data_IF_378500183029
#
_entry.id   IF_378500183029
#
_cell.length_a   1.000
_cell.length_b   1.000
_cell.length_c   1.000
_cell.angle_alpha   90.00
_cell.angle_beta   90.00
_cell.angle_gamma   90.00
#
_symmetry.space_group_name_H-M   'P 1'
#
loop_
_entity.id
_entity.type
_entity.pdbx_description
1 polymer ?
#
# COMPACT_ATOMS: atom_id res chain seq x y z
N UNK A 1 -21.90 1.94 -28.47
CA UNK A 1 -20.64 2.13 -28.48
C UNK A 1 -20.10 2.85 -27.49
N UNK A 2 -19.44 2.17 -26.55
CA UNK A 2 -18.55 3.15 -25.36
C UNK A 2 -17.66 3.81 -25.52
N UNK A 3 -17.18 4.73 -25.36
CA UNK A 3 -16.52 5.77 -25.50
C UNK A 3 -15.65 5.33 -24.77
N UNK A 4 -14.17 5.17 -24.95
CA UNK A 4 -12.98 5.12 -24.12
C UNK A 4 -12.31 6.18 -23.98
N UNK A 5 -12.78 6.37 -22.58
CA UNK A 5 -12.50 7.51 -21.70
C UNK A 5 -11.02 7.59 -21.89
N UNK A 6 -10.37 9.29 -22.53
CA UNK A 6 -9.21 9.33 -22.41
C UNK A 6 -8.63 9.42 -21.57
N UNK A 7 -7.06 9.10 -20.67
CA UNK A 7 -6.74 9.19 -19.29
C UNK A 7 -6.73 10.70 -19.14
N UNK A 8 -6.71 11.60 -20.62
CA UNK A 8 -6.33 13.03 -20.19
C UNK A 8 -8.09 13.79 -19.98
N UNK A 9 -9.01 12.86 -19.71
CA UNK A 9 -10.54 13.26 -19.67
C UNK A 9 -10.27 13.55 -18.14
N UNK A 10 -11.48 14.90 -17.72
CA UNK A 10 -11.12 15.43 -16.57
C UNK A 10 -11.43 14.68 -15.49
N UNK A 11 -12.87 13.78 -16.00
CA UNK A 11 -13.14 12.95 -14.82
C UNK A 11 -12.41 11.82 -14.38
N UNK A 12 -11.29 11.59 -15.38
CA UNK A 12 -10.73 9.82 -15.08
C UNK A 12 -9.06 10.60 -14.39
N UNK A 13 -9.12 11.83 -14.80
CA UNK A 13 -7.69 12.75 -13.84
C UNK A 13 -7.99 12.63 -12.42
N UNK A 14 -9.70 13.16 -11.95
CA UNK A 14 -10.02 13.62 -11.27
C UNK A 14 -10.25 11.93 -10.01
N UNK A 15 -10.87 11.22 -10.89
CA UNK A 15 -10.52 9.47 -10.46
C UNK A 15 -9.56 9.00 -9.78
N UNK A 16 -8.22 9.50 -10.57
CA UNK A 16 -6.39 9.22 -10.56
C UNK A 16 -6.01 9.65 -9.03
N UNK A 17 -6.61 11.31 -9.05
CA UNK A 17 -6.20 12.30 -7.58
C UNK A 17 -6.92 11.58 -6.41
N UNK A 18 -7.61 11.11 -6.83
CA UNK A 18 -8.11 10.32 -5.33
C UNK A 18 -7.43 8.97 -4.90
N UNK A 19 -7.29 8.41 -5.86
CA UNK A 19 -6.43 7.28 -5.59
C UNK A 19 -4.96 7.49 -5.06
N UNK A 20 -4.42 8.45 -6.26
CA UNK A 20 -3.17 8.86 -6.24
C UNK A 20 -2.63 10.66 -5.89
N UNK A 21 -3.13 11.18 -4.41
CA UNK A 21 -3.12 12.45 -4.51
C UNK A 21 -2.03 13.15 -4.85
N UNK A 22 -1.78 14.11 -5.38
CA UNK A 22 -0.59 14.60 -5.65
C UNK A 22 0.29 14.14 -7.21
N UNK A 23 0.13 13.37 -7.74
CA UNK A 23 0.16 12.45 -9.03
C UNK A 23 -0.59 12.46 -9.83
N UNK A 24 -0.41 12.50 -11.29
CA UNK A 24 -1.52 12.61 -12.27
C UNK A 24 -0.94 10.81 -12.82
N UNK A 25 -1.94 10.17 -13.97
CA UNK A 25 -1.79 9.00 -14.64
C UNK A 25 -0.64 9.73 -16.04
N UNK A 26 0.50 9.45 -15.95
CA UNK A 26 0.95 9.76 -17.34
C UNK A 26 0.98 8.52 -18.40
N UNK A 27 0.64 7.13 -17.92
CA UNK A 27 0.31 6.41 -19.00
C UNK A 27 -0.02 5.08 -18.29
N UNK A 28 -0.71 4.00 -19.01
CA UNK A 28 -1.02 2.90 -18.60
C UNK A 28 -0.34 1.53 -19.43
N UNK A 29 0.14 0.76 -18.64
CA UNK A 29 0.43 -0.17 -19.78
C UNK A 29 -0.36 -1.85 -19.10
N UNK A 30 -0.97 -2.50 -20.32
CA UNK A 30 -1.45 -3.87 -20.10
C UNK A 30 -0.96 -4.49 -21.01
N UNK A 31 -0.50 -5.86 -20.26
CA UNK A 31 0.48 -6.69 -20.90
C UNK A 31 0.62 -8.01 -20.02
N UNK A 32 -0.53 -9.39 -20.98
CA UNK A 32 -0.34 -10.27 -20.20
C UNK A 32 -0.33 -10.42 -19.03
N UNK A 33 -2.06 -10.10 -18.69
CA UNK A 33 -2.42 -10.18 -17.04
C UNK A 33 -1.97 -9.18 -16.03
N UNK A 34 -0.57 -8.39 -16.98
CA UNK A 34 0.05 -7.37 -15.72
C UNK A 34 -0.87 -6.14 -16.36
N UNK A 35 -0.87 -4.89 -15.10
CA UNK A 35 -1.13 -3.92 -15.73
C UNK A 35 0.26 -2.91 -14.59
N UNK A 36 0.58 -1.89 -15.76
CA UNK A 36 1.29 -1.04 -14.97
C UNK A 36 1.30 0.59 -15.11
N UNK A 37 0.56 1.08 -14.18
CA UNK A 37 0.32 2.64 -14.27
C UNK A 37 1.45 3.15 -13.80
N UNK A 38 2.06 4.42 -14.49
CA UNK A 38 2.80 5.48 -14.35
C UNK A 38 2.44 6.65 -13.84
N UNK A 39 2.68 6.81 -12.73
CA UNK A 39 2.65 8.13 -11.72
C UNK A 39 3.82 9.57 -12.31
N UNK A 40 3.11 10.67 -12.50
CA UNK A 40 4.36 12.17 -12.47
C UNK A 40 3.63 12.53 -11.67
N UNK A 41 4.56 13.13 -10.60
CA UNK A 41 3.96 14.39 -9.71
C UNK A 41 3.30 15.58 -10.19
N UNK A 42 2.34 16.05 -9.77
CA UNK A 42 2.08 17.82 -10.25
C UNK A 42 1.70 18.60 -9.67
N UNK A 43 2.57 18.80 -8.06
CA UNK A 43 2.72 19.45 -7.41
C UNK A 43 4.18 19.74 -7.24
N UNK A 44 4.79 20.75 -6.19
CA UNK A 44 6.00 21.03 -5.62
C UNK A 44 6.41 19.45 -4.92
N UNK A 45 7.57 19.12 -4.44
CA UNK A 45 7.73 18.15 -3.70
C UNK A 45 7.56 18.89 -2.01
N UNK A 46 7.10 17.91 -1.58
CA UNK A 46 6.20 18.42 0.22
C UNK A 46 7.74 17.82 1.31
N UNK A 47 7.44 18.51 2.27
CA UNK A 47 8.79 18.27 3.17
C UNK A 47 8.43 17.62 4.03
N UNK A 48 8.59 16.31 4.54
CA UNK A 48 7.64 14.97 5.50
C UNK A 48 7.10 15.75 6.86
N UNK A 49 8.38 16.19 7.13
CA UNK A 49 8.31 16.64 8.64
C UNK A 49 8.14 18.08 8.58
N UNK A 50 7.34 19.09 7.97
CA UNK A 50 7.29 20.25 7.81
C UNK A 50 5.78 20.73 7.18
N UNK A 51 5.47 20.13 6.14
CA UNK A 51 4.18 19.84 5.21
C UNK A 51 4.40 21.11 4.08
N UNK A 52 5.85 21.54 4.00
CA UNK A 52 6.02 23.01 3.15
C UNK A 52 6.78 22.53 2.02
N UNK A 53 6.41 23.30 0.92
CA UNK A 53 6.48 23.14 -0.54
C UNK A 53 8.48 23.36 -0.58
N UNK A 54 8.66 22.29 -1.30
CA UNK A 54 10.40 22.23 -1.58
C UNK A 54 10.68 22.25 -2.78
N UNK A 55 11.19 23.13 -3.37
CA UNK A 55 11.38 23.41 -5.11
C UNK A 55 12.94 22.75 -5.44
N UNK A 56 13.60 22.24 -4.36
CA UNK A 56 15.09 21.90 -4.58
C UNK A 56 14.61 20.56 -4.21
N UNK A 57 14.73 19.87 -5.41
CA UNK A 57 14.30 18.04 -5.34
C UNK A 57 15.71 17.68 -5.86
N UNK A 58 16.65 17.17 -5.24
CA UNK A 58 17.99 16.52 -5.43
C UNK A 58 18.23 15.30 -6.02
N UNK A 59 16.94 14.66 -6.10
CA UNK A 59 17.19 13.03 -5.93
C UNK A 59 15.82 12.72 -6.68
N UNK A 60 15.51 11.41 -7.49
CA UNK A 60 14.79 10.93 -7.36
C UNK A 60 14.79 9.65 -7.18
N UNK A 61 14.13 8.48 -6.62
CA UNK A 61 14.17 7.23 -6.31
C UNK A 61 12.96 6.03 -7.24
N UNK A 62 13.19 5.61 -8.43
CA UNK A 62 12.14 5.04 -8.99
C UNK A 62 11.41 3.59 -7.56
N UNK A 63 10.18 3.96 -7.93
CA UNK A 63 9.80 2.77 -6.44
C UNK A 63 8.49 1.88 -7.76
N UNK A 64 8.14 0.62 -7.30
CA UNK A 64 6.96 -0.15 -8.00
C UNK A 64 6.65 -0.23 -6.58
N UNK A 65 5.67 -0.43 -6.82
CA UNK A 65 4.35 -0.30 -5.86
C UNK A 65 3.23 -1.07 -6.12
N UNK A 66 2.56 -2.44 -5.50
CA UNK A 66 1.74 -3.27 -5.89
C UNK A 66 0.00 -2.45 -5.65
N UNK A 67 -0.72 -2.71 -6.57
CA UNK A 67 -2.15 -1.90 -6.01
C UNK A 67 -2.61 -3.26 -7.01
N UNK A 68 -4.27 -2.77 -6.46
CA UNK A 68 -5.73 -3.82 -7.38
C UNK A 68 -5.50 -3.81 -8.39
N UNK A 69 -5.61 -4.74 -8.61
CA UNK A 69 -5.27 -5.44 -10.35
C UNK A 69 -6.41 -4.61 -11.14
N UNK A 70 -5.83 -3.77 -12.12
CA UNK A 70 -6.60 -3.07 -13.75
C UNK A 70 -7.65 -3.93 -14.04
N UNK A 71 -8.74 -3.40 -14.47
CA UNK A 71 -9.80 -4.47 -15.12
C UNK A 71 -9.02 -5.33 -16.48
N UNK A 72 -9.32 -6.84 -16.35
CA UNK A 72 -9.06 -7.87 -16.67
C UNK A 72 -6.87 -8.08 -16.39
N UNK A 73 -6.86 -7.56 -15.34
CA UNK A 73 -5.32 -7.93 -15.09
C UNK A 73 -5.27 -9.02 -13.91
N UNK A 74 -4.64 -9.91 -14.07
CA UNK A 74 -4.20 -10.21 -12.63
C UNK A 74 -3.83 -9.93 -11.77
N UNK A 75 -2.58 -8.90 -12.51
CA UNK A 75 -1.54 -7.88 -10.61
C UNK A 75 -1.62 -6.71 -11.69
N UNK A 76 -1.36 -5.57 -10.69
CA UNK A 76 -0.94 -4.35 -11.02
C UNK A 76 -0.03 -3.69 -10.26
N UNK A 77 1.09 -2.86 -10.90
CA UNK A 77 2.01 -2.28 -10.32
C UNK A 77 2.20 -0.67 -10.61
N UNK A 78 2.65 0.36 -9.55
CA UNK A 78 2.05 1.56 -9.61
C UNK A 78 3.14 1.91 -9.76
N UNK A 79 3.95 2.64 -10.64
CA UNK A 79 5.69 3.20 -10.86
C UNK A 79 5.46 4.65 -10.76
N UNK A 80 6.28 4.66 -9.67
CA UNK A 80 6.24 6.11 -9.10
C UNK A 80 7.94 6.82 -9.00
N UNK A 81 8.32 7.92 -9.04
CA UNK A 81 9.47 7.96 -8.58
C UNK A 81 9.33 9.31 -7.12
N UNK A 82 10.14 8.55 -6.13
CA UNK A 82 9.88 9.56 -5.09
C UNK A 82 10.84 10.42 -5.02
N UNK A 83 10.52 11.75 -4.76
CA UNK A 83 11.77 12.90 -4.58
C UNK A 83 12.17 12.85 -3.46
N UNK A 84 13.44 13.05 -3.29
CA UNK A 84 14.48 13.55 -2.49
C UNK A 84 14.89 15.11 -1.95
N UNK A 85 14.60 16.04 -1.45
CA UNK A 85 14.09 17.15 -0.85
C UNK A 85 15.33 17.69 -0.35
N UNK A 86 15.53 18.95 -0.55
CA UNK A 86 16.83 19.42 0.42
C UNK A 86 16.14 20.31 0.72
N UNK A 87 15.06 20.69 2.05
CA UNK A 87 14.35 21.45 2.75
C UNK A 87 15.27 22.98 3.25
N UNK A 88 14.72 24.18 2.89
CA UNK A 88 14.98 25.18 3.55
C UNK A 88 14.79 25.30 4.69
N UNK A 89 13.91 25.45 5.29
CA UNK A 89 13.04 25.34 6.70
C UNK A 89 13.87 24.67 7.32
N UNK A 90 13.60 22.87 6.97
CA UNK A 90 14.50 22.20 7.70
C UNK A 90 15.90 22.16 8.03
N UNK A 91 16.61 22.51 6.71
CA UNK A 91 18.08 22.15 6.47
C UNK A 91 18.52 20.94 6.28
N UNK A 92 17.60 19.94 6.45
CA UNK A 92 17.57 18.43 6.19
C UNK A 92 17.45 17.98 4.79
N UNK A 93 18.16 16.94 4.44
CA UNK A 93 17.65 15.99 2.85
C UNK A 93 16.85 15.12 3.79
N UNK A 94 15.79 15.47 3.16
CA UNK A 94 14.28 14.32 3.48
C UNK A 94 13.76 13.59 2.14
N UNK A 95 13.29 12.52 1.96
CA UNK A 95 12.16 11.67 1.34
C UNK A 95 10.99 12.04 1.27
N UNK A 96 10.10 12.24 0.26
CA UNK A 96 8.62 12.19 0.16
C UNK A 96 8.29 11.16 0.77
N UNK A 97 7.03 11.44 1.71
CA UNK A 97 6.13 10.10 1.77
C UNK A 97 4.82 10.02 1.30
N UNK A 98 4.61 9.15 0.54
CA UNK A 98 3.46 8.89 -0.30
C UNK A 98 2.36 8.44 0.97
N UNK A 99 1.14 9.19 1.28
CA UNK A 99 0.01 8.69 2.16
C UNK A 99 -0.67 8.07 1.52
N UNK A 100 -0.84 7.54 -0.38
CA UNK A 100 -1.76 6.41 -0.48
C UNK A 100 -0.84 5.26 -0.17
N UNK A 101 0.56 5.26 0.09
CA UNK A 101 1.79 4.11 0.05
C UNK A 101 1.19 3.24 1.62
N UNK A 102 1.49 2.39 1.76
CA UNK A 102 1.14 1.57 2.97
C UNK A 102 2.57 1.65 3.34
N UNK A 103 2.82 1.38 5.30
CA UNK A 103 3.69 1.48 5.86
C UNK A 103 4.82 -0.16 5.41
N UNK A 104 3.60 -0.88 5.22
CA UNK A 104 3.72 -2.45 4.94
C UNK A 104 3.92 -2.74 3.72
N UNK A 105 6.01 -2.45 3.22
CA UNK A 105 6.07 -3.21 1.65
C UNK A 105 5.56 -2.55 1.28
N UNK A 106 6.20 -2.54 -0.54
CA UNK A 106 5.74 -1.68 -1.84
C UNK A 106 4.37 -2.06 -1.95
N UNK A 107 3.00 -1.84 -0.98
CA UNK A 107 1.68 -1.82 -1.45
C UNK A 107 1.06 -0.90 -1.29
N UNK A 108 -0.07 -0.13 -2.26
CA UNK A 108 -0.83 0.90 -1.65
C UNK A 108 -1.84 0.47 -0.71
N UNK A 109 -2.33 1.51 0.08
CA UNK A 109 -3.10 1.53 1.05
C UNK A 109 -4.49 1.06 0.66
N UNK A 110 -4.97 0.88 -0.39
CA UNK A 110 -5.85 0.62 -1.33
C UNK A 110 -5.83 -0.84 -1.22
N UNK A 111 -5.08 -1.32 -1.78
CA UNK A 111 -4.70 -2.31 -2.10
C UNK A 111 -4.57 -3.67 -0.93
N UNK A 112 -3.79 -2.48 0.68
CA UNK A 112 -3.79 -3.48 1.42
C UNK A 112 -5.39 -3.66 2.01
N UNK A 113 -5.92 -2.94 1.91
CA UNK A 113 -7.63 -2.93 2.56
C UNK A 113 -8.05 -4.02 2.00
N UNK A 114 -7.61 -4.16 0.24
CA UNK A 114 -8.81 -5.17 -0.41
C UNK A 114 -8.57 -6.41 -0.33
N UNK A 115 -6.62 -6.86 -0.29
CA UNK A 115 -6.31 -8.22 0.50
C UNK A 115 -7.07 -8.56 1.66
N UNK A 116 -6.99 -7.51 2.77
CA UNK A 116 -7.58 -7.91 4.13
C UNK A 116 -9.39 -8.26 3.55
N UNK A 117 -10.03 -7.24 3.41
CA UNK A 117 -11.17 -7.78 2.67
C UNK A 117 -11.00 -9.19 2.26
N UNK A 118 -10.73 -9.22 1.51
CA UNK A 118 -10.30 -10.86 0.95
C UNK A 118 -10.46 -11.85 1.93
N UNK A 119 -9.12 -11.71 3.15
CA UNK A 119 -9.12 -12.38 4.28
C UNK A 119 -10.14 -12.68 5.15
N UNK A 120 -10.94 -11.52 5.59
CA UNK A 120 -11.89 -11.69 7.03
C UNK A 120 -13.20 -11.67 6.32
N UNK A 121 -13.67 -11.54 4.96
CA UNK A 121 -14.90 -11.39 4.12
C UNK A 121 -15.10 -12.76 3.17
N UNK A 122 -14.12 -12.95 2.31
CA UNK A 122 -14.23 -13.90 1.40
C UNK A 122 -13.73 -15.23 2.20
N UNK A 123 -13.28 -15.47 3.12
CA UNK A 123 -12.41 -16.50 4.33
C UNK A 123 -11.42 -17.42 3.49
N UNK A 124 -10.49 -16.07 2.14
CA UNK A 124 -9.74 -16.85 1.64
C UNK A 124 -8.58 -17.06 2.38
N UNK A 125 -7.68 -17.65 2.06
CA UNK A 125 -5.81 -18.15 2.47
C UNK A 125 -4.91 -17.23 2.13
N UNK A 126 -4.10 -17.34 3.02
CA UNK A 126 -3.23 -16.55 2.64
C UNK A 126 -2.12 -16.65 1.46
N UNK A 127 -2.13 -17.99 1.17
CA UNK A 127 -1.30 -18.78 0.07
C UNK A 127 -1.90 -18.10 -1.36
N UNK A 128 -3.69 -18.89 -1.26
CA UNK A 128 -4.36 -18.26 -2.32
C UNK A 128 -4.28 -17.19 -2.47
N UNK A 129 -4.16 -16.02 -1.75
CA UNK A 129 -4.19 -14.44 -2.03
C UNK A 129 -3.13 -14.41 -2.60
N UNK A 130 -1.55 -14.63 -1.88
CA UNK A 130 -0.37 -14.74 -2.69
C UNK A 130 -0.30 -15.09 -3.77
N UNK A 131 -0.35 -16.24 -4.44
CA UNK A 131 -1.08 -16.80 -5.78
C UNK A 131 -1.40 -15.85 -6.73
N UNK A 132 -2.65 -15.78 -5.86
CA UNK A 132 -3.90 -15.15 -7.02
C UNK A 132 -3.21 -13.22 -7.44
N UNK A 133 -2.44 -13.07 -6.61
CA UNK A 133 -2.07 -11.40 -6.55
C UNK A 133 -0.38 -11.16 -6.50
N UNK A 134 0.15 -12.61 -7.11
CA UNK A 134 1.67 -12.44 -7.54
C UNK A 134 2.34 -12.08 -6.41
N UNK A 135 1.91 -12.41 -5.02
CA UNK A 135 2.58 -11.15 -3.78
C UNK A 135 3.75 -12.45 -3.22
N UNK A 136 5.04 -12.32 -2.51
CA UNK A 136 5.09 -13.19 -1.82
C UNK A 136 4.66 -13.31 -0.31
N UNK A 137 4.24 -14.61 -0.22
CA UNK A 137 3.28 -15.41 1.29
C UNK A 137 3.53 -14.53 2.68
N UNK A 138 5.05 -14.01 2.28
CA UNK A 138 5.54 -13.22 3.89
C UNK A 138 4.77 -11.86 3.78
N UNK A 139 4.60 -10.87 2.88
CA UNK A 139 3.86 -9.83 2.64
C UNK A 139 2.31 -9.65 3.19
N UNK A 140 1.87 -11.50 2.52
CA UNK A 140 0.09 -10.94 3.15
C UNK A 140 0.11 -11.93 4.57
N UNK A 141 1.24 -12.40 5.01
CA UNK A 141 1.15 -12.90 5.94
C UNK A 141 1.61 -12.04 7.30
N UNK A 142 2.90 -10.97 7.35
CA UNK A 142 2.48 -9.87 7.83
C UNK A 142 1.92 -9.32 8.12
N UNK A 143 0.59 -8.52 6.64
CA UNK A 143 -0.35 -7.68 6.80
C UNK A 143 -1.51 -8.42 7.52
N UNK A 144 -1.79 -9.83 7.84
CA UNK A 144 -2.48 -10.34 8.46
C UNK A 144 -2.43 -10.29 9.73
N UNK A 145 -1.21 -10.26 10.11
CA UNK A 145 -0.59 -10.14 11.81
C UNK A 145 -0.72 -8.96 11.53
N UNK A 146 -0.27 -7.79 11.45
CA UNK A 146 -0.75 -6.45 11.78
C UNK A 146 -2.10 -6.26 11.90
N UNK A 147 -2.97 -6.49 11.32
CA UNK A 147 -4.50 -6.58 11.27
C UNK A 147 -5.24 -6.64 12.77
N UNK A 148 -4.26 -8.20 13.20
CA UNK A 148 -5.08 -9.15 14.13
C UNK A 148 -4.20 -8.69 15.69
N UNK A 149 -2.61 -8.66 15.07
CA UNK A 149 -2.23 -7.49 16.77
C UNK A 149 -3.51 -6.27 17.00
N UNK A 150 -3.83 -5.43 15.69
CA UNK A 150 -5.13 -3.80 16.23
C UNK A 150 -5.84 -4.34 16.67
N UNK A 151 -6.35 -5.88 16.55
CA UNK A 151 -7.86 -6.43 17.20
C UNK A 151 -7.56 -6.96 17.95
N UNK A 152 -6.29 -7.57 18.73
CA UNK A 152 -6.11 -8.58 19.64
C UNK A 152 -5.53 -8.14 20.87
N UNK A 153 -4.85 -6.48 20.68
CA UNK A 153 -3.55 -5.73 21.15
C UNK A 153 -4.29 -5.56 22.97
N UNK A 154 -5.75 -5.76 23.03
CA UNK A 154 -6.17 -5.60 24.20
C UNK A 154 -6.43 -6.89 25.14
N UNK A 155 -6.40 -8.00 24.38
CA UNK A 155 -7.03 -9.00 25.07
C UNK A 155 -6.16 -10.08 26.00
N UNK A 156 -6.03 -10.30 27.33
CA UNK A 156 -5.70 -10.96 28.09
C UNK A 156 -6.16 -12.63 28.08
N UNK A 157 -5.56 -13.27 26.88
CA UNK A 157 -5.57 -14.53 26.59
C UNK A 157 -5.50 -15.53 28.11
N UNK A 158 -4.51 -14.80 29.20
CA UNK A 158 -4.47 -15.50 30.17
C UNK A 158 -5.52 -15.90 30.62
N UNK A 159 -6.69 -14.89 30.86
CA UNK A 159 -7.74 -15.29 31.63
C UNK A 159 -9.12 -15.57 30.82
N UNK A 160 -8.75 -16.54 29.60
CA UNK A 160 -9.47 -17.07 28.95
C UNK A 160 -8.69 -18.68 28.96
N UNK A 161 -8.88 -19.23 30.02
CA UNK A 161 -8.76 -20.90 30.23
C UNK A 161 -9.60 -21.67 29.44
N UNK A 162 -9.51 -21.41 28.25
CA UNK A 162 -10.27 -22.73 26.91
C UNK A 162 -9.62 -23.23 26.25
N UNK A 163 -9.49 -24.50 26.55
CA UNK A 163 -9.54 -26.11 25.84
C UNK A 163 -7.93 -25.98 26.06
N UNK A 164 -6.85 -27.04 26.01
CA UNK A 164 -5.94 -26.56 25.69
C UNK A 164 -5.58 -27.13 23.77
N UNK A 165 -6.30 -27.35 23.34
CA UNK A 165 -6.64 -27.24 21.77
C UNK A 165 -6.15 -25.85 21.34
N UNK A 166 -7.17 -24.37 22.08
CA UNK A 166 -7.33 -23.29 21.30
C UNK A 166 -6.03 -22.60 21.80
N UNK A 167 -5.10 -23.04 22.59
CA UNK A 167 -3.86 -22.23 23.24
C UNK A 167 -2.65 -22.53 21.84
N UNK A 168 -2.31 -23.59 21.61
CA UNK A 168 -2.03 -24.14 20.44
C UNK A 168 -1.70 -23.15 18.96
N UNK A 169 -2.96 -22.98 18.92
CA UNK A 169 -3.34 -22.39 17.26
C UNK A 169 -3.21 -20.59 17.82
N UNK A 170 -3.14 -19.84 19.01
CA UNK A 170 -3.51 -18.72 19.35
C UNK A 170 -2.28 -18.52 19.53
N UNK A 171 -1.03 -19.18 20.03
CA UNK A 171 0.22 -18.65 20.19
C UNK A 171 1.19 -18.79 18.46
N UNK A 172 0.63 -19.65 17.79
CA UNK A 172 0.81 -19.81 16.18
C UNK A 172 0.32 -18.49 15.67
N UNK A 173 -0.66 -17.88 15.62
CA UNK A 173 -0.94 -16.85 14.91
C UNK A 173 -0.73 -15.51 15.40
N UNK A 174 -0.33 -15.35 16.83
CA UNK A 174 -0.25 -14.04 17.33
C UNK A 174 1.26 -13.38 17.66
N UNK A 175 2.05 -13.37 17.52
CA UNK A 175 3.02 -13.34 17.98
C UNK A 175 3.35 -12.46 18.69
N UNK A 176 4.20 -12.19 20.05
CA UNK A 176 4.30 -11.20 21.42
C UNK A 176 4.49 -9.54 20.66
N UNK A 177 3.43 -9.36 22.03
CA UNK A 177 4.18 -7.83 21.58
C UNK A 177 4.98 -7.60 21.35
N UNK A 178 5.80 -6.59 20.09
CA UNK A 178 7.22 -6.20 19.93
C UNK A 178 6.54 -4.46 20.47
N UNK A 179 7.05 -4.41 21.29
CA UNK A 179 6.88 -2.83 22.01
C UNK A 179 7.00 -2.17 20.60
N UNK A 180 6.63 -0.69 20.26
CA UNK A 180 6.66 0.67 19.85
C UNK A 180 7.14 0.04 18.08
N UNK A 181 6.11 0.82 17.38
CA UNK A 181 6.71 1.60 16.60
C UNK A 181 5.34 2.82 15.71
N UNK A 182 5.99 3.75 16.20
CA UNK A 182 5.03 4.91 15.76
C UNK A 182 5.75 5.60 14.79
#
# INVERSE_FOLDING_TARGET
MGSILSLNHPAVEQYFQQLYPNYSVKRIECTQGQGNTYLEPVTEAICPDFGRECSKVHQRIPRSIREVPLPGQLYSTVHVDIRGVKCTHCGGRKQERLDWVANMTCLTKRFAIYLQAQLRVSGTTNSSLALKHNLPWTTIKNLDKQQLEYYFDGIDLQKFAILPLMNSLLRKVMPMPLLLCI
#
